data_IF_161567184574
#
_entry.id   IF_161567184574
#
_cell.length_a   1.000
_cell.length_b   1.000
_cell.length_c   1.000
_cell.angle_alpha   90.00
_cell.angle_beta   90.00
_cell.angle_gamma   90.00
#
_symmetry.space_group_name_H-M   'P 1'
#
loop_
_entity.id
_entity.type
_entity.pdbx_description
1 polymer ?
#
# COMPACT_ATOMS: atom_id res chain seq x y z
N UNK A 1 -9.32 -7.70 20.43
CA UNK A 1 -7.94 -7.08 19.62
C UNK A 1 -8.39 -5.82 19.28
N UNK A 2 -7.82 -4.37 19.97
CA UNK A 2 -8.57 -3.10 19.09
C UNK A 2 -8.47 -3.80 17.78
N UNK A 3 -9.65 -2.97 16.68
CA UNK A 3 -9.53 -3.18 15.34
C UNK A 3 -8.82 -1.51 14.77
N UNK A 4 -7.81 -1.99 14.79
CA UNK A 4 -6.50 -0.85 14.02
C UNK A 4 -7.29 -0.56 12.81
N UNK A 5 -8.17 0.80 12.72
CA UNK A 5 -8.45 1.11 11.67
C UNK A 5 -7.46 2.72 11.04
N UNK A 6 -6.56 2.41 10.67
CA UNK A 6 -5.57 2.42 9.53
C UNK A 6 -6.45 3.23 8.42
N UNK A 7 -6.01 4.31 8.16
CA UNK A 7 -6.03 5.68 7.18
C UNK A 7 -5.61 5.27 5.93
N UNK A 8 -5.98 4.92 4.68
CA UNK A 8 -5.29 3.97 3.57
C UNK A 8 -6.01 5.78 3.04
N UNK A 9 -5.07 6.07 1.88
CA UNK A 9 -5.41 7.28 0.66
C UNK A 9 -4.84 6.80 -0.60
N UNK A 10 -5.55 6.51 -1.81
CA UNK A 10 -5.37 6.48 -2.88
C UNK A 10 -5.47 7.91 -3.48
N UNK A 11 -4.13 7.95 -4.00
CA UNK A 11 -3.94 9.87 -4.89
C UNK A 11 -4.01 9.34 -5.82
N UNK A 12 -4.99 9.63 -7.23
CA UNK A 12 -5.02 10.11 -8.33
C UNK A 12 -4.45 11.27 -8.75
N UNK A 13 -3.57 10.86 -10.02
CA UNK A 13 -2.46 12.57 -10.61
C UNK A 13 -3.88 12.77 -11.32
N UNK A 14 -3.26 14.04 -12.30
CA UNK A 14 -3.84 14.57 -13.13
C UNK A 14 -4.03 14.16 -14.11
N UNK A 15 -5.75 14.16 -15.16
CA UNK A 15 -5.69 13.86 -15.87
C UNK A 15 -4.88 13.73 -17.40
N UNK A 16 -4.16 15.47 -17.12
CA UNK A 16 -3.17 15.58 -18.72
C UNK A 16 -1.65 15.22 -18.25
N UNK A 17 -0.74 14.84 -16.95
CA UNK A 17 0.44 14.22 -16.76
C UNK A 17 0.46 13.72 -15.53
N UNK A 18 -0.36 13.09 -14.61
CA UNK A 18 -0.21 11.90 -13.93
C UNK A 18 0.12 12.73 -12.27
N UNK A 19 0.52 12.03 -11.86
CA UNK A 19 1.58 12.51 -10.25
C UNK A 19 2.39 12.90 -10.71
N UNK A 20 3.54 13.62 -10.05
CA UNK A 20 5.27 14.04 -10.41
C UNK A 20 5.65 12.99 -9.44
N UNK A 21 7.45 12.95 -9.92
CA UNK A 21 8.07 12.46 -9.23
C UNK A 21 7.89 12.28 -7.69
N UNK A 22 8.16 13.81 -7.30
CA UNK A 22 7.71 13.68 -6.18
C UNK A 22 6.60 13.40 -5.34
N UNK A 23 5.19 13.46 -5.80
CA UNK A 23 4.35 12.68 -5.01
C UNK A 23 4.13 11.44 -5.24
N UNK A 24 4.95 10.83 -6.55
CA UNK A 24 4.83 9.29 -6.37
C UNK A 24 5.72 9.03 -5.28
N UNK A 25 6.97 9.43 -4.94
CA UNK A 25 7.60 9.38 -3.74
C UNK A 25 7.33 9.01 -2.65
N UNK A 26 6.04 9.99 -2.45
CA UNK A 26 5.56 10.00 -0.98
C UNK A 26 4.45 8.46 -0.81
N UNK A 27 4.51 8.21 -2.05
CA UNK A 27 3.04 6.64 -2.03
C UNK A 27 3.89 5.95 -1.78
N UNK A 28 3.67 5.23 -0.77
CA UNK A 28 4.34 3.74 -0.62
C UNK A 28 4.11 2.79 -1.50
N UNK A 29 2.76 2.67 -2.49
CA UNK A 29 2.74 1.41 -3.28
C UNK A 29 2.23 2.43 -4.27
N UNK A 30 2.56 1.65 -5.70
CA UNK A 30 2.29 2.07 -6.86
C UNK A 30 1.61 1.17 -7.63
N UNK A 31 -0.04 1.71 -7.45
CA UNK A 31 -0.83 0.86 -8.52
C UNK A 31 -0.84 0.93 -9.63
N UNK A 32 -1.16 -0.11 -10.44
CA UNK A 32 -1.08 -0.04 -12.33
C UNK A 32 -2.38 -1.18 -12.40
N UNK A 33 -2.83 0.07 -13.71
CA UNK A 33 -4.29 -0.88 -13.62
C UNK A 33 -3.75 -1.60 -15.27
N UNK A 34 -3.92 -2.65 -15.94
CA UNK A 34 -3.37 -3.28 -17.05
C UNK A 34 -4.30 -2.95 -18.09
N UNK A 35 -3.35 -2.77 -19.00
CA UNK A 35 -4.50 -1.74 -19.90
C UNK A 35 -3.07 -2.21 -21.04
N UNK A 36 -4.26 -2.14 -22.51
CA UNK A 36 -3.46 -2.38 -23.60
C UNK A 36 -2.12 -1.58 -24.37
N UNK A 37 -1.17 -2.33 -24.23
CA UNK A 37 -0.08 -1.73 -24.32
C UNK A 37 0.27 -1.32 -25.91
N UNK A 38 -0.69 -1.17 -26.66
CA UNK A 38 -0.62 0.02 -28.25
C UNK A 38 -1.77 1.37 -27.53
N UNK A 39 -2.05 1.04 -26.17
CA UNK A 39 -3.05 2.19 -25.96
C UNK A 39 -3.88 2.62 -24.74
N UNK A 40 -2.48 2.68 -24.33
CA UNK A 40 -2.51 2.31 -22.50
C UNK A 40 -3.08 3.62 -21.77
N UNK A 41 -3.62 4.70 -22.33
CA UNK A 41 -4.52 5.71 -21.95
C UNK A 41 -6.07 5.64 -21.59
N UNK A 42 -6.22 5.63 -19.71
CA UNK A 42 -7.31 5.24 -19.05
C UNK A 42 -7.50 6.31 -18.75
N UNK A 43 -9.17 7.44 -18.79
CA UNK A 43 -9.29 8.42 -18.30
C UNK A 43 -9.37 8.34 -17.07
N UNK A 44 -9.11 9.48 -16.10
CA UNK A 44 -8.94 9.46 -14.66
C UNK A 44 -10.39 8.78 -14.09
N UNK A 45 -11.63 9.16 -14.16
CA UNK A 45 -12.85 8.21 -13.94
C UNK A 45 -13.02 7.28 -13.95
N UNK A 46 -12.32 6.69 -14.75
CA UNK A 46 -12.41 4.98 -15.76
C UNK A 46 -11.64 4.07 -14.37
N UNK A 47 -10.31 5.04 -14.22
CA UNK A 47 -9.33 4.89 -13.22
C UNK A 47 -9.73 4.35 -12.20
N UNK A 48 -10.67 5.76 -11.35
CA UNK A 48 -11.01 5.67 -9.99
C UNK A 48 -12.22 4.72 -9.89
N UNK A 49 -13.50 4.41 -10.91
CA UNK A 49 -14.21 3.35 -11.03
C UNK A 49 -13.73 2.03 -10.74
N UNK A 50 -13.06 1.88 -11.90
CA UNK A 50 -12.16 0.01 -11.38
C UNK A 50 -11.99 0.13 -10.09
N UNK A 51 -10.65 0.89 -9.75
CA UNK A 51 -10.33 0.61 -8.04
C UNK A 51 -11.44 1.01 -7.19
N UNK A 52 -12.72 1.87 -6.97
CA UNK A 52 -13.42 1.74 -6.28
C UNK A 52 -14.67 0.26 -6.06
N UNK A 53 -14.35 -0.38 -8.13
CA UNK A 53 -15.33 -1.59 -8.00
C UNK A 53 -14.08 -2.78 -7.41
N UNK A 54 -12.85 -3.11 -7.58
CA UNK A 54 -12.39 -3.76 -7.19
C UNK A 54 -12.21 -4.01 -5.48
N UNK A 55 -12.25 -2.45 -4.90
CA UNK A 55 -12.38 -2.43 -3.56
C UNK A 55 -13.49 -3.14 -2.96
N UNK A 56 -14.77 -3.25 -3.59
CA UNK A 56 -16.01 -3.06 -3.28
C UNK A 56 -16.13 -5.03 -3.61
N UNK A 57 -15.68 -5.54 -4.41
CA UNK A 57 -15.67 -7.07 -4.91
C UNK A 57 -14.89 -7.75 -3.62
N UNK A 58 -13.61 -7.13 -3.18
CA UNK A 58 -13.05 -7.65 -2.36
C UNK A 58 -13.51 -7.42 -0.67
N UNK A 59 -14.39 -6.49 -0.79
CA UNK A 59 -15.01 -6.29 0.61
C UNK A 59 -16.49 -7.11 0.70
N UNK A 60 -16.92 -7.56 -0.70
CA UNK A 60 -18.09 -8.68 -0.53
C UNK A 60 -17.58 -10.08 -0.16
N UNK A 61 -16.29 -10.44 -0.48
CA UNK A 61 -15.80 -11.04 -0.59
C UNK A 61 -15.34 -11.96 1.01
N UNK A 62 -15.15 -10.92 1.49
CA UNK A 62 -14.21 -11.08 3.10
C UNK A 62 -15.91 -11.35 3.38
N UNK A 63 -17.13 -10.61 3.45
CA UNK A 63 -18.43 -10.34 4.28
C UNK A 63 -18.96 -12.67 3.74
N UNK A 64 -18.84 -12.98 2.73
CA UNK A 64 -19.32 -14.17 2.70
C UNK A 64 -18.35 -15.36 3.09
N UNK A 65 -16.96 -15.00 3.22
CA UNK A 65 -16.30 -15.59 4.30
C UNK A 65 -16.46 -15.71 5.40
N UNK A 66 -16.37 -14.65 6.00
CA UNK A 66 -17.25 -14.32 7.01
C UNK A 66 -18.79 -14.81 8.47
N UNK A 67 -19.79 -15.10 6.86
CA UNK A 67 -20.94 -15.68 7.10
C UNK A 67 -21.19 -16.94 6.94
N UNK A 68 -20.37 -17.72 6.30
CA UNK A 68 -20.23 -19.46 6.09
C UNK A 68 -19.40 -19.22 7.49
N UNK A 69 -19.46 -19.18 8.47
CA UNK A 69 -19.22 -20.27 9.56
C UNK A 69 -20.07 -21.51 9.80
N UNK A 70 -20.35 -22.45 9.16
CA UNK A 70 -21.20 -23.54 9.08
C UNK A 70 -20.30 -24.81 8.91
N UNK A 71 -20.18 -25.29 10.61
CA UNK A 71 -19.68 -26.69 10.86
C UNK A 71 -18.13 -27.35 10.53
N UNK A 72 -17.70 -27.97 11.40
CA UNK A 72 -16.44 -28.63 11.44
C UNK A 72 -17.10 -29.88 10.66
N UNK A 73 -15.88 -30.26 9.71
CA UNK A 73 -15.86 -31.52 8.92
C UNK A 73 -16.60 -31.59 7.14
N UNK A 74 -15.69 -31.45 6.34
CA UNK A 74 -15.39 -31.97 5.43
C UNK A 74 -13.99 -31.69 4.48
N UNK A 75 -13.41 -32.65 4.02
CA UNK A 75 -11.92 -33.09 4.02
C UNK A 75 -11.45 -32.21 2.30
N UNK A 76 -10.21 -31.75 2.18
CA UNK A 76 -9.22 -32.21 1.32
C UNK A 76 -9.76 -31.06 -0.01
N UNK A 77 -8.75 -29.93 -0.69
CA UNK A 77 -7.48 -29.84 -0.97
C UNK A 77 -6.83 -29.10 -0.47
N UNK A 78 -5.04 -29.47 -0.70
CA UNK A 78 -4.33 -29.12 -0.10
C UNK A 78 -3.59 -27.93 -0.98
N UNK A 79 -4.89 -26.79 -0.86
CA UNK A 79 -3.78 -25.73 -1.30
C UNK A 79 -3.07 -25.01 0.26
N UNK A 80 -2.00 -25.13 -0.05
CA UNK A 80 -0.69 -24.34 0.76
C UNK A 80 -1.77 -23.13 1.53
N UNK A 81 -2.10 -22.88 2.35
CA UNK A 81 -1.67 -21.73 3.18
C UNK A 81 -0.77 -20.77 3.10
N UNK A 82 -0.61 -19.98 2.13
CA UNK A 82 0.05 -18.90 2.73
C UNK A 82 -0.42 -18.64 3.63
N UNK A 83 0.30 -18.68 5.09
CA UNK A 83 0.19 -18.43 6.48
C UNK A 83 0.07 -16.77 6.06
N UNK A 84 -0.65 -16.05 5.29
CA UNK A 84 -1.05 -15.12 6.00
C UNK A 84 -1.43 -14.38 7.56
N UNK A 85 -1.31 -15.25 8.29
CA UNK A 85 -1.89 -14.93 9.66
C UNK A 85 -0.03 -15.22 10.27
N UNK A 86 1.20 -14.76 10.24
CA UNK A 86 2.36 -14.53 10.10
C UNK A 86 1.58 -12.65 11.48
N UNK A 87 0.97 -13.20 12.04
CA UNK A 87 0.47 -12.10 12.70
C UNK A 87 1.56 -11.79 13.66
N UNK A 88 2.49 -11.13 12.84
CA UNK A 88 3.32 -9.85 14.49
C UNK A 88 2.42 -8.99 15.09
N UNK A 89 1.90 -9.73 15.84
CA UNK A 89 1.16 -8.72 16.71
C UNK A 89 2.49 -8.30 17.50
N UNK A 90 2.31 -7.36 16.83
CA UNK A 90 3.37 -6.40 17.77
C UNK A 90 2.54 -5.87 18.09
N UNK A 91 2.48 -5.57 19.57
CA UNK A 91 2.25 -4.57 20.38
C UNK A 91 1.78 -3.31 20.08
N UNK A 92 3.11 -2.34 19.46
CA UNK A 92 2.49 -0.92 18.69
C UNK A 92 1.46 -1.06 17.24
N UNK A 93 1.49 0.27 16.91
CA UNK A 93 0.42 0.13 15.57
C UNK A 93 1.73 0.42 14.57
N UNK A 94 0.82 0.07 13.50
CA UNK A 94 1.96 0.62 12.42
C UNK A 94 1.91 1.79 12.66
N UNK A 95 3.46 2.91 11.96
CA UNK A 95 3.90 3.69 11.79
C UNK A 95 2.93 4.72 11.15
N UNK A 96 2.39 6.01 11.09
CA UNK A 96 1.81 6.83 10.24
C UNK A 96 2.55 7.58 9.23
N UNK A 97 1.95 7.86 8.50
CA UNK A 97 2.81 8.51 7.03
C UNK A 97 3.83 10.25 7.43
N UNK A 98 2.98 10.54 8.93
CA UNK A 98 3.49 11.81 9.68
C UNK A 98 5.19 11.20 10.41
N UNK A 99 4.54 10.49 11.49
CA UNK A 99 5.55 9.43 11.60
C UNK A 99 7.18 9.29 10.97
N UNK A 100 6.33 8.63 9.95
CA UNK A 100 7.76 8.32 8.66
C UNK A 100 8.78 9.45 8.14
N UNK A 101 7.64 10.46 7.89
CA UNK A 101 8.21 11.59 7.47
C UNK A 101 9.58 12.41 8.15
N UNK A 102 9.03 11.79 9.79
CA UNK A 102 10.15 12.67 10.65
C UNK A 102 11.18 11.55 10.75
N UNK A 103 10.96 10.46 10.55
CA UNK A 103 12.28 9.28 10.29
C UNK A 103 13.58 9.99 9.61
N UNK A 104 13.22 10.31 8.26
CA UNK A 104 14.02 10.44 7.53
C UNK A 104 15.15 11.73 7.81
N UNK A 105 14.68 12.88 8.06
CA UNK A 105 15.67 13.84 8.53
C UNK A 105 16.18 13.67 9.65
N UNK A 106 15.93 12.62 11.10
CA UNK A 106 16.43 12.33 11.69
C UNK A 106 17.47 11.37 11.21
N UNK A 107 17.17 10.34 10.39
CA UNK A 107 18.47 9.33 9.90
C UNK A 107 19.52 10.37 9.11
N UNK A 108 19.19 11.09 8.28
CA UNK A 108 19.82 11.88 7.66
C UNK A 108 20.79 12.82 8.55
N UNK A 109 20.77 13.12 9.18
CA UNK A 109 21.43 13.93 10.56
C UNK A 109 22.33 12.86 11.29
N UNK A 110 21.82 11.53 11.29
CA UNK A 110 22.77 10.50 11.72
C UNK A 110 23.95 9.92 10.92
N UNK A 111 23.30 10.37 9.96
CA UNK A 111 24.21 9.32 8.76
C UNK A 111 25.09 10.66 8.40
N UNK A 112 24.64 11.67 8.50
CA UNK A 112 26.04 12.71 8.32
C UNK A 112 26.79 12.94 9.36
N UNK A 113 26.35 13.01 10.94
CA UNK A 113 27.38 12.65 11.70
C UNK A 113 28.33 11.56 11.99
N UNK A 114 28.49 10.48 11.14
CA UNK A 114 29.08 9.12 11.04
C UNK A 114 29.93 9.23 10.05
N UNK A 115 30.07 10.19 9.11
CA UNK A 115 30.32 10.58 7.93
C UNK A 115 30.23 9.84 6.57
N UNK A 116 29.10 9.23 6.58
CA UNK A 116 28.77 8.61 6.01
C UNK A 116 27.88 9.27 4.45
N UNK A 117 27.09 10.73 4.58
CA UNK A 117 27.06 11.46 3.63
C UNK A 117 27.62 12.48 3.58
N UNK A 118 28.06 13.49 2.83
CA UNK A 118 28.19 14.37 2.93
C UNK A 118 27.42 15.72 2.48
N UNK A 119 26.49 16.45 3.59
CA UNK A 119 25.46 16.87 3.01
C UNK A 119 25.51 18.20 2.18
N UNK A 120 27.08 18.64 2.02
CA UNK A 120 27.59 19.81 0.78
C UNK A 120 27.45 19.17 -0.54
N UNK A 121 27.83 17.90 -0.72
CA UNK A 121 27.75 16.89 -1.97
C UNK A 121 27.03 15.70 -2.00
N UNK A 122 25.63 15.99 -2.11
CA UNK A 122 24.54 14.95 -2.20
C UNK A 122 25.20 14.24 -3.63
N UNK A 123 25.85 12.90 -3.37
CA UNK A 123 25.55 12.16 -4.34
C UNK A 123 24.27 12.05 -5.04
N UNK A 124 24.07 11.96 -6.20
CA UNK A 124 22.33 11.69 -6.42
C UNK A 124 22.19 10.02 -6.67
N UNK A 125 21.64 9.30 -5.89
CA UNK A 125 21.18 8.24 -6.61
C UNK A 125 19.88 8.30 -7.45
#
# INVERSE_FOLDING_TARGET
AAQYQHKIAIVFGREDRGLTNEELALANYHLTIPVNSEYGVLNVAAAIQLVCYELRMHALAQQTLTSEKIEPHKTAAAQMPLTTNLSMDWDEPLVTHAQMQQFYPHMESMLADIDFIDPKNPRLL
#
